data_IF_829600331253
#
_entry.id   IF_829600331253
#
_cell.length_a   1.000
_cell.length_b   1.000
_cell.length_c   1.000
_cell.angle_alpha   90.00
_cell.angle_beta   90.00
_cell.angle_gamma   90.00
#
_symmetry.space_group_name_H-M   'P 1'
#
loop_
_entity.id
_entity.type
_entity.pdbx_description
1 polymer ?
#
# COMPACT_ATOMS: atom_id res chain seq x y z
N UNK A 1 7.14 -35.46 -13.50
CA UNK A 1 8.27 -34.51 -13.34
C UNK A 1 9.00 -34.59 -12.51
N UNK A 2 7.79 -35.38 -11.12
CA UNK A 2 8.79 -34.76 -9.88
C UNK A 2 9.42 -36.22 -9.31
N UNK A 3 9.96 -37.00 -10.09
CA UNK A 3 11.10 -37.88 -9.74
C UNK A 3 12.34 -37.44 -10.21
N UNK A 4 12.76 -36.08 -10.55
CA UNK A 4 14.53 -35.91 -10.83
C UNK A 4 15.19 -35.21 -9.30
N UNK A 5 14.27 -35.76 -8.02
CA UNK A 5 14.86 -35.18 -6.84
C UNK A 5 15.18 -36.48 -6.09
N UNK A 6 15.52 -37.12 -7.19
CA UNK A 6 16.21 -38.66 -6.40
C UNK A 6 17.54 -38.35 -6.08
N UNK A 7 18.05 -38.15 -4.62
CA UNK A 7 19.25 -38.07 -4.17
C UNK A 7 20.24 -39.26 -4.56
N UNK A 8 20.79 -38.28 -5.88
CA UNK A 8 21.93 -38.76 -6.87
C UNK A 8 23.07 -38.52 -5.65
N UNK A 9 23.63 -39.36 -4.69
CA UNK A 9 25.25 -38.91 -4.08
C UNK A 9 25.93 -38.92 -4.99
N UNK A 10 27.04 -38.22 -4.55
CA UNK A 10 28.12 -37.99 -5.78
C UNK A 10 28.81 -38.81 -6.13
N UNK A 11 29.05 -39.78 -4.96
CA UNK A 11 29.78 -41.36 -5.49
C UNK A 11 28.55 -41.78 -6.59
N UNK A 12 27.57 -41.33 -6.70
CA UNK A 12 26.45 -42.47 -7.84
C UNK A 12 27.01 -41.89 -9.06
N UNK A 13 27.51 -39.95 -9.14
CA UNK A 13 27.09 -39.84 -10.20
C UNK A 13 28.92 -40.47 -10.92
N UNK A 14 29.96 -40.49 -10.31
CA UNK A 14 31.17 -40.89 -10.48
C UNK A 14 31.28 -42.40 -11.13
N UNK A 15 30.16 -43.48 -11.11
CA UNK A 15 29.73 -45.09 -11.34
C UNK A 15 28.99 -44.88 -12.90
N UNK A 16 28.53 -43.68 -13.31
CA UNK A 16 27.65 -43.50 -14.23
C UNK A 16 28.33 -43.33 -15.75
N UNK A 17 28.30 -44.00 -16.72
CA UNK A 17 28.85 -44.07 -18.00
C UNK A 17 28.32 -42.68 -18.93
N UNK A 18 28.92 -42.57 -19.44
CA UNK A 18 28.75 -41.52 -20.41
C UNK A 18 27.19 -41.07 -20.94
N UNK A 19 26.35 -42.25 -21.65
CA UNK A 19 25.10 -41.69 -22.30
C UNK A 19 24.36 -41.70 -20.65
N UNK A 20 24.69 -42.26 -19.58
CA UNK A 20 23.84 -41.59 -18.25
C UNK A 20 23.52 -40.19 -17.91
N UNK A 21 25.15 -39.68 -17.97
CA UNK A 21 25.67 -38.65 -17.54
C UNK A 21 25.33 -37.35 -18.16
N UNK A 22 24.80 -37.94 -20.03
CA UNK A 22 24.46 -37.10 -20.62
C UNK A 22 22.80 -36.75 -21.01
N UNK A 23 22.33 -37.97 -20.38
CA UNK A 23 20.77 -38.09 -20.03
C UNK A 23 20.31 -36.92 -18.46
N UNK A 24 21.52 -37.18 -17.96
CA UNK A 24 21.04 -36.57 -16.53
C UNK A 24 21.68 -35.17 -17.00
N UNK A 25 22.54 -34.41 -17.83
CA UNK A 25 23.01 -33.24 -17.56
C UNK A 25 21.24 -32.67 -18.68
N UNK A 26 20.89 -33.46 -19.56
CA UNK A 26 19.35 -33.09 -20.38
C UNK A 26 18.29 -32.47 -19.27
N UNK A 27 18.48 -33.44 -18.60
CA UNK A 27 17.49 -33.44 -17.08
C UNK A 27 17.92 -32.42 -16.44
N UNK A 28 18.71 -32.06 -15.75
CA UNK A 28 19.18 -30.95 -14.97
C UNK A 28 18.63 -29.92 -15.76
N UNK A 29 19.44 -29.97 -17.37
CA UNK A 29 19.16 -28.61 -17.64
C UNK A 29 17.77 -28.40 -17.96
N UNK A 30 16.94 -29.36 -18.30
CA UNK A 30 15.70 -28.85 -18.62
C UNK A 30 15.03 -27.98 -17.69
N UNK A 31 15.15 -28.81 -16.06
CA UNK A 31 14.84 -28.66 -14.82
C UNK A 31 15.41 -27.51 -14.42
N UNK A 32 16.43 -27.22 -14.40
CA UNK A 32 16.95 -25.18 -14.26
C UNK A 32 15.85 -24.41 -14.67
N UNK A 33 16.14 -25.01 -16.16
CA UNK A 33 14.92 -23.93 -17.16
C UNK A 33 13.30 -23.47 -16.43
N UNK A 34 13.00 -24.60 -16.04
CA UNK A 34 11.95 -25.13 -15.51
C UNK A 34 11.33 -24.10 -14.59
N UNK A 35 13.16 -23.88 -13.01
CA UNK A 35 12.32 -23.25 -11.61
C UNK A 35 13.19 -21.93 -12.28
N UNK A 36 13.99 -21.27 -13.11
CA UNK A 36 14.01 -20.42 -13.76
C UNK A 36 12.77 -19.75 -14.20
N UNK A 37 11.73 -20.20 -15.17
CA UNK A 37 10.40 -19.45 -14.97
C UNK A 37 9.64 -19.13 -13.69
N UNK A 38 9.75 -20.62 -13.29
CA UNK A 38 8.97 -20.76 -12.12
C UNK A 38 9.05 -19.17 -11.12
N UNK A 39 10.70 -19.07 -10.97
CA UNK A 39 10.91 -17.95 -10.37
C UNK A 39 10.42 -16.48 -10.69
N UNK A 40 11.06 -16.63 -12.23
CA UNK A 40 10.46 -15.51 -12.82
C UNK A 40 8.72 -15.37 -12.42
N UNK A 41 8.01 -16.20 -13.02
CA UNK A 41 6.85 -15.88 -12.48
C UNK A 41 6.21 -15.35 -11.43
N UNK A 42 6.79 -16.28 -9.87
CA UNK A 42 6.26 -15.55 -8.97
C UNK A 42 6.87 -14.18 -8.42
N UNK A 43 7.96 -13.51 -9.39
CA UNK A 43 8.86 -12.20 -8.81
C UNK A 43 7.96 -11.34 -9.84
N UNK A 44 8.25 -11.39 -11.38
CA UNK A 44 7.16 -10.67 -12.16
C UNK A 44 5.90 -10.28 -12.05
N UNK A 45 5.22 -11.66 -11.97
CA UNK A 45 3.54 -11.53 -11.91
C UNK A 45 2.96 -11.58 -10.52
N UNK A 46 3.21 -12.40 -9.68
CA UNK A 46 2.30 -12.64 -8.27
C UNK A 46 3.44 -11.84 -7.07
N UNK A 47 4.53 -11.47 -7.36
CA UNK A 47 4.78 -10.12 -6.25
C UNK A 47 4.94 -8.87 -6.22
N UNK A 48 4.88 -8.85 -7.58
CA UNK A 48 4.55 -7.49 -8.45
C UNK A 48 2.84 -6.99 -8.45
N UNK A 49 2.57 -7.84 -8.66
CA UNK A 49 0.84 -8.02 -8.72
C UNK A 49 0.49 -7.35 -6.95
N UNK A 50 1.07 -8.02 -5.86
CA UNK A 50 0.58 -8.01 -4.38
C UNK A 50 1.20 -6.49 -4.02
N UNK A 51 2.18 -6.54 -4.51
CA UNK A 51 3.15 -5.08 -4.14
C UNK A 51 2.29 -3.44 -4.53
N UNK A 52 2.10 -3.66 -5.77
CA UNK A 52 1.00 -3.09 -6.41
C UNK A 52 -0.61 -2.64 -6.21
N UNK A 53 -0.94 -3.71 -5.08
CA UNK A 53 -2.27 -3.84 -4.91
C UNK A 53 -2.00 -3.28 -3.14
N UNK A 54 -0.57 -3.37 -2.35
CA UNK A 54 -0.25 -2.81 -1.10
C UNK A 54 -0.22 -1.02 -1.35
N UNK A 55 0.39 -0.70 -2.47
CA UNK A 55 0.88 0.36 -3.02
C UNK A 55 -0.50 1.46 -2.71
N UNK A 56 -1.44 0.46 -4.01
CA UNK A 56 -2.85 1.20 -3.72
C UNK A 56 -3.90 1.21 -2.44
N UNK A 57 -3.52 0.50 -2.18
CA UNK A 57 -4.36 0.29 -0.62
C UNK A 57 -3.45 1.43 0.17
N UNK A 58 -2.54 1.61 0.34
CA UNK A 58 -1.59 2.27 1.37
C UNK A 58 -1.85 4.24 0.94
N UNK A 59 -1.94 4.54 -0.60
CA UNK A 59 -2.60 5.85 -0.59
C UNK A 59 -4.11 5.53 -0.44
N UNK A 60 -4.96 5.15 -0.53
CA UNK A 60 -6.48 5.09 -0.25
C UNK A 60 -6.07 5.21 1.35
N UNK A 61 -5.50 4.57 2.12
CA UNK A 61 -5.45 4.80 3.27
C UNK A 61 -4.91 6.47 3.93
N UNK A 62 -3.88 6.34 3.67
CA UNK A 62 -3.44 7.89 3.61
C UNK A 62 -4.47 9.12 3.10
N UNK A 63 -5.45 9.04 2.03
CA UNK A 63 -6.46 9.67 1.68
C UNK A 63 -7.63 9.91 2.79
N UNK A 64 -8.37 8.24 2.73
CA UNK A 64 -9.35 8.20 3.95
C UNK A 64 -8.73 9.05 5.38
N UNK A 65 -7.36 8.67 5.95
CA UNK A 65 -6.73 9.54 7.01
C UNK A 65 -6.66 10.60 7.11
N UNK A 66 -6.87 11.51 6.45
CA UNK A 66 -6.60 12.85 5.79
C UNK A 66 -8.34 13.43 5.72
N UNK A 67 -8.76 12.85 5.46
CA UNK A 67 -10.85 13.05 5.48
C UNK A 67 -11.04 12.91 6.99
N UNK A 68 -10.29 11.75 7.45
CA UNK A 68 -11.10 11.80 8.97
C UNK A 68 -10.51 12.18 9.66
N UNK A 69 -9.15 13.78 9.16
CA UNK A 69 -8.83 14.43 10.48
C UNK A 69 -9.13 15.59 9.74
N UNK A 70 -9.95 16.02 8.44
CA UNK A 70 -10.55 16.64 8.24
C UNK A 70 -11.57 17.19 8.91
N UNK A 71 -12.59 16.25 8.61
CA UNK A 71 -13.93 15.95 9.12
C UNK A 71 -14.52 16.35 11.06
N UNK A 72 -13.30 15.85 11.64
CA UNK A 72 -12.84 15.67 13.39
C UNK A 72 -12.42 17.32 13.65
N UNK A 73 -11.93 17.74 12.59
CA UNK A 73 -11.53 19.26 12.83
C UNK A 73 -12.80 19.92 12.23
N UNK A 74 -14.14 19.85 11.34
CA UNK A 74 -14.75 20.29 11.20
C UNK A 74 -16.14 20.45 12.41
N UNK A 75 -16.08 19.33 12.60
CA UNK A 75 -16.69 18.42 14.19
C UNK A 75 -16.14 19.73 15.31
N UNK A 76 -15.02 19.92 15.71
CA UNK A 76 -14.54 20.50 16.72
C UNK A 76 -14.69 22.05 16.78
N UNK A 77 -14.74 22.51 15.42
CA UNK A 77 -14.97 23.73 14.45
C UNK A 77 -16.77 23.82 15.31
N UNK A 78 -17.49 23.40 14.84
CA UNK A 78 -18.86 23.27 14.68
C UNK A 78 -19.21 22.81 15.94
N UNK A 79 -18.80 22.51 17.15
CA UNK A 79 -19.09 22.24 18.42
C UNK A 79 -18.45 23.53 18.94
N UNK A 80 -17.46 24.00 18.71
CA UNK A 80 -17.32 25.33 19.75
C UNK A 80 -18.29 26.72 19.52
N UNK A 81 -18.70 26.66 17.88
CA UNK A 81 -20.16 27.84 17.51
C UNK A 81 -20.87 27.19 17.57
N UNK A 82 -21.09 25.95 18.49
CA UNK A 82 -22.23 25.84 18.97
C UNK A 82 -22.68 26.43 20.41
N UNK A 83 -21.67 25.62 21.36
CA UNK A 83 -21.45 26.43 22.27
C UNK A 83 -21.60 28.05 22.36
N UNK A 84 -20.98 28.54 21.65
CA UNK A 84 -21.19 30.32 21.30
C UNK A 84 -22.39 30.34 21.38
N UNK A 85 -23.24 29.74 20.38
CA UNK A 85 -24.94 30.22 20.50
C UNK A 85 -25.63 29.74 21.18
N UNK A 86 -25.38 28.75 22.39
CA UNK A 86 -25.84 28.42 23.42
C UNK A 86 -26.11 29.63 24.59
N UNK A 87 -24.30 29.90 24.39
CA UNK A 87 -24.37 31.28 25.45
C UNK A 87 -24.89 32.13 24.86
N UNK A 88 -24.99 32.81 23.59
CA UNK A 88 -25.99 33.81 23.53
C UNK A 88 -27.42 33.80 23.69
N UNK A 89 -27.93 32.61 23.53
CA UNK A 89 -29.47 32.15 23.33
C UNK A 89 -29.68 31.79 25.27
N UNK A 90 -28.50 31.61 26.24
CA UNK A 90 -28.87 31.82 27.81
C UNK A 90 -28.66 33.58 28.22
N UNK A 91 -27.80 33.95 27.70
CA UNK A 91 -27.78 35.48 28.17
C UNK A 91 -28.96 36.03 27.36
N UNK A 92 -29.70 35.90 25.88
CA UNK A 92 -30.83 36.48 25.64
C UNK A 92 -32.12 36.20 26.52
N UNK A 93 -32.09 34.81 27.02
CA UNK A 93 -33.26 34.43 27.89
C UNK A 93 -33.26 35.58 29.13
N UNK A 94 -31.90 35.28 29.77
CA UNK A 94 -31.61 35.90 31.04
C UNK A 94 -32.00 37.60 30.89
N UNK A 95 -31.65 38.06 29.43
CA UNK A 95 -32.22 39.46 29.51
C UNK A 95 -33.52 39.54 28.77
N UNK A 96 -34.13 38.68 28.19
CA UNK A 96 -35.90 38.58 27.98
C UNK A 96 -36.38 38.35 29.68
N UNK A 97 -35.92 37.55 29.95
CA UNK A 97 -36.84 37.33 32.00
C UNK A 97 -36.65 38.75 32.84
N UNK A 98 -35.61 39.93 32.27
CA UNK A 98 -35.40 41.62 33.36
C UNK A 98 -36.18 42.12 32.33
N UNK A 99 -36.66 41.77 31.12
CA UNK A 99 -37.58 43.15 30.80
C UNK A 99 -39.16 42.61 30.81
N UNK A 100 -39.34 41.40 30.75
CA UNK A 100 -40.68 40.59 31.05
C UNK A 100 -41.13 41.11 32.74
N UNK A 101 -40.23 41.10 33.20
CA UNK A 101 -41.21 41.91 34.19
C UNK A 101 -41.04 43.31 34.42
N UNK A 102 -40.76 43.78 33.47
CA UNK A 102 -40.84 45.62 33.16
C UNK A 102 -42.50 45.56 32.77
N UNK A 103 -43.07 44.59 31.84
CA UNK A 103 -43.77 44.99 31.24
C UNK A 103 -44.98 44.62 31.96
N UNK A 104 -46.01 45.16 32.10
CA UNK A 104 -47.74 45.15 32.24
C UNK A 104 -48.27 44.24 31.58
N UNK A 105 -49.35 43.75 31.81
CA UNK A 105 -50.33 42.93 30.46
C UNK A 105 -51.12 43.90 29.73
N UNK A 106 -50.62 44.89 29.46
CA UNK A 106 -51.40 45.33 28.44
C UNK A 106 -50.53 45.67 27.03
N UNK A 107 -51.86 45.62 26.05
CA UNK A 107 -51.06 45.33 24.81
C UNK A 107 -50.43 46.73 24.10
N UNK A 108 -49.72 46.61 23.26
CA UNK A 108 -49.22 47.73 22.46
C UNK A 108 -49.55 48.61 22.01
N UNK A 109 -51.24 48.37 21.14
CA UNK A 109 -52.00 49.19 20.97
C UNK A 109 -52.99 50.01 21.99
N UNK A 110 -53.43 49.92 22.95
CA UNK A 110 -53.80 50.22 24.34
C UNK A 110 -52.79 51.06 25.08
N UNK A 111 -51.44 51.21 24.85
CA UNK A 111 -50.35 51.81 25.59
C UNK A 111 -50.22 53.01 24.53
N UNK A 112 -50.36 52.53 22.97
CA UNK A 112 -50.35 53.81 22.11
C UNK A 112 -51.03 54.77 22.01
N UNK A 113 -52.67 54.05 22.36
CA UNK A 113 -53.79 55.01 22.59
C UNK A 113 -53.94 55.75 23.75
N UNK A 114 -53.07 55.09 24.93
CA UNK A 114 -53.34 56.29 26.34
C UNK A 114 -51.74 57.35 26.00
N UNK A 115 -50.84 57.03 25.57
CA UNK A 115 -49.76 58.06 25.29
C UNK A 115 -50.16 59.18 24.17
N UNK A 116 -51.16 58.39 23.15
CA UNK A 116 -51.88 59.66 22.36
C UNK A 116 -53.27 60.67 23.35
N UNK A 117 -53.88 59.83 23.91
CA UNK A 117 -55.01 60.35 24.73
C UNK A 117 -53.90 61.65 26.09
N UNK A 118 -53.40 61.24 26.32
CA UNK A 118 -52.26 62.38 27.33
C UNK A 118 -51.43 63.25 26.84
N UNK A 119 -51.21 62.67 25.44
CA UNK A 119 -50.24 63.75 24.61
C UNK A 119 -51.17 64.82 24.32
N UNK A 120 -52.27 64.47 23.73
CA UNK A 120 -53.41 65.39 23.78
C UNK A 120 -54.06 66.34 24.57
N UNK A 121 -53.95 65.57 25.92
CA UNK A 121 -54.60 66.58 27.10
C UNK A 121 -53.69 67.53 27.53
N UNK A 122 -52.23 66.99 27.34
CA UNK A 122 -51.02 68.24 27.12
C UNK A 122 -51.17 69.40 26.59
N UNK A 123 -51.51 68.74 25.21
CA UNK A 123 -51.42 69.91 24.31
C UNK A 123 -52.10 71.01 24.19
N UNK A 124 -53.58 70.35 24.26
CA UNK A 124 -54.95 71.00 24.85
C UNK A 124 -55.08 71.65 25.73
N UNK A 125 -53.68 72.04 26.63
CA UNK A 125 -53.73 72.31 28.42
C UNK A 125 -54.55 71.96 28.84
N UNK A 126 -55.28 70.28 29.08
CA UNK A 126 -56.68 70.12 29.76
C UNK A 126 -55.95 69.40 31.02
N UNK A 127 -55.18 70.40 31.95
CA UNK A 127 -54.95 70.51 33.27
C UNK A 127 -55.28 71.82 34.30
N UNK A 128 -56.13 71.32 35.86
CA UNK A 128 -56.23 72.14 36.50
C UNK A 128 -54.94 73.24 37.30
N UNK A 129 -53.52 72.27 37.33
CA UNK A 129 -52.22 72.85 38.19
C UNK A 129 -51.42 72.52 37.45
N UNK A 130 -50.31 72.97 37.55
CA UNK A 130 -48.76 72.58 36.90
C UNK A 130 -48.44 71.16 38.16
N UNK A 131 -48.81 70.44 38.80
CA UNK A 131 -48.73 69.61 39.57
C UNK A 131 -49.56 68.68 38.30
N UNK A 132 -50.65 68.49 38.15
CA UNK A 132 -51.26 67.78 36.85
C UNK A 132 -50.32 67.51 35.93
N UNK A 133 -50.04 68.69 35.74
CA UNK A 133 -49.17 68.65 34.16
C UNK A 133 -47.87 67.88 33.98
N UNK A 134 -47.39 68.05 35.73
CA UNK A 134 -45.84 67.15 35.87
C UNK A 134 -46.45 65.53 36.18
N UNK A 135 -47.65 65.13 36.51
CA UNK A 135 -48.37 63.87 36.86
C UNK A 135 -48.19 63.19 35.29
N UNK A 136 -49.09 64.13 34.65
CA UNK A 136 -49.28 63.13 33.35
C UNK A 136 -48.26 63.11 32.32
N UNK A 137 -47.27 63.76 32.68
CA UNK A 137 -45.88 64.24 31.82
C UNK A 137 -45.25 63.04 32.45
N UNK A 138 -45.26 62.72 33.74
CA UNK A 138 -44.23 61.45 34.02
C UNK A 138 -45.15 60.13 33.47
N UNK A 139 -46.36 59.95 33.51
CA UNK A 139 -47.10 59.29 33.11
C UNK A 139 -46.67 59.02 31.37
N UNK A 140 -47.53 59.76 30.78
CA UNK A 140 -46.57 59.62 29.34
C UNK A 140 -45.14 59.09 29.16
N UNK A 141 -44.34 59.38 29.91
CA UNK A 141 -42.85 58.47 29.74
C UNK A 141 -43.13 57.22 30.66
N UNK A 142 -43.57 56.96 32.02
CA UNK A 142 -43.25 55.65 32.45
C UNK A 142 -44.53 54.94 31.43
N UNK A 143 -45.85 54.93 30.58
CA UNK A 143 -45.92 54.40 29.22
C UNK A 143 -45.18 54.32 28.19
N UNK A 144 -44.19 55.43 27.95
CA UNK A 144 -43.53 55.20 27.09
C UNK A 144 -42.24 54.20 26.93
N UNK A 145 -41.95 54.09 28.35
CA UNK A 145 -40.79 53.24 28.77
C UNK A 145 -41.25 51.82 28.57
N UNK A 146 -42.75 51.47 29.09
CA UNK A 146 -43.26 50.22 28.98
C UNK A 146 -43.31 49.74 27.38
N UNK A 147 -43.56 50.74 26.40
CA UNK A 147 -44.05 50.52 25.45
C UNK A 147 -42.95 50.04 24.65
N UNK A 148 -41.62 50.80 25.26
CA UNK A 148 -40.52 50.21 24.56
C UNK A 148 -39.62 48.83 25.25
N UNK A 149 -40.39 48.69 26.12
CA UNK A 149 -39.95 47.35 26.95
C UNK A 149 -40.90 46.37 25.98
N UNK A 150 -41.84 46.16 25.95
CA UNK A 150 -42.75 44.95 24.95
C UNK A 150 -42.50 44.98 23.45
N UNK A 151 -41.83 46.47 22.88
CA UNK A 151 -41.06 46.13 21.50
C UNK A 151 -39.76 45.38 21.74
N UNK A 152 -38.76 45.67 22.98
CA UNK A 152 -37.77 45.33 22.76
C UNK A 152 -37.81 43.41 23.23
N UNK A 153 -39.40 43.14 24.33
CA UNK A 153 -39.17 42.07 24.33
C UNK A 153 -39.81 40.97 22.80
N UNK A 154 -40.16 41.64 22.25
CA UNK A 154 -40.59 41.59 20.75
C UNK A 154 -39.59 40.44 19.82
N UNK A 155 -38.51 41.85 19.95
CA UNK A 155 -37.40 41.73 19.18
C UNK A 155 -36.18 40.92 19.29
N UNK A 156 -36.20 40.34 21.18
CA UNK A 156 -35.45 39.33 21.64
C UNK A 156 -35.91 37.91 21.25
N UNK A 157 -37.38 37.74 21.65
CA UNK A 157 -38.08 36.51 21.34
C UNK A 157 -38.07 36.02 19.62
N UNK A 158 -38.18 37.01 19.14
CA UNK A 158 -37.51 36.86 17.40
C UNK A 158 -36.24 36.63 17.21
N UNK A 159 -35.20 37.17 17.60
CA UNK A 159 -33.97 36.37 18.26
C UNK A 159 -33.68 35.46 18.58
N UNK A 160 -34.36 35.30 19.41
CA UNK A 160 -33.96 33.88 20.28
C UNK A 160 -34.94 32.82 19.67
N UNK A 161 -35.72 33.02 18.33
CA UNK A 161 -36.39 31.57 17.49
C UNK A 161 -34.67 31.77 16.26
N UNK A 162 -34.26 33.11 15.90
CA UNK A 162 -33.31 32.60 14.46
C UNK A 162 -32.07 31.73 15.41
N UNK A 163 -31.67 32.08 17.23
CA UNK A 163 -30.20 31.76 17.62
C UNK A 163 -31.09 30.05 17.72
N UNK A 164 -32.17 29.48 18.12
CA UNK A 164 -32.66 28.46 18.33
C UNK A 164 -32.38 27.76 17.32
N UNK A 165 -32.86 28.16 15.64
CA UNK A 165 -32.76 27.62 14.59
C UNK A 165 -31.51 27.18 14.27
N UNK A 166 -30.54 27.98 14.79
CA UNK A 166 -29.33 27.87 14.12
C UNK A 166 -28.86 26.40 15.08
N UNK A 167 -28.77 26.92 16.00
CA UNK A 167 -28.14 25.57 17.19
C UNK A 167 -29.13 24.58 16.54
N UNK A 168 -30.21 24.37 15.68
CA UNK A 168 -30.66 23.08 15.89
C UNK A 168 -30.02 22.50 14.42
N UNK A 169 -29.68 23.74 13.03
CA UNK A 169 -29.08 23.17 12.21
C UNK A 169 -27.44 22.85 12.54
N UNK A 170 -26.62 23.42 13.38
CA UNK A 170 -25.55 23.25 13.97
C UNK A 170 -25.41 21.29 14.54
N UNK A 171 -26.45 21.24 15.75
CA UNK A 171 -26.10 20.23 15.92
C UNK A 171 -26.61 19.13 15.03
N UNK A 172 -27.98 19.12 13.67
CA UNK A 172 -28.23 18.02 12.52
C UNK A 172 -26.62 18.21 11.85
N UNK A 173 -25.58 19.19 11.42
CA UNK A 173 -24.34 18.85 11.14
C UNK A 173 -23.46 17.89 11.45
N UNK A 174 -23.77 18.17 12.67
CA UNK A 174 -22.62 17.36 13.17
C UNK A 174 -23.20 16.40 13.27
N UNK A 175 -24.38 16.04 13.69
CA UNK A 175 -24.43 14.66 13.43
C UNK A 175 -24.47 14.13 12.14
N UNK A 176 -24.71 14.51 11.16
CA UNK A 176 -24.05 14.02 9.72
C UNK A 176 -22.49 13.94 9.90
N UNK A 177 -21.77 14.76 10.25
CA UNK A 177 -20.18 14.54 10.31
C UNK A 177 -19.87 13.50 11.10
N UNK A 178 -20.57 12.91 12.45
CA UNK A 178 -19.96 12.24 13.20
C UNK A 178 -20.70 11.03 12.11
N UNK A 179 -21.82 10.53 11.76
CA UNK A 179 -21.89 9.62 10.60
C UNK A 179 -21.18 9.16 9.88
N UNK A 180 -20.65 9.98 9.46
CA UNK A 180 -19.58 10.11 8.18
C UNK A 180 -18.44 9.68 8.97
N UNK A 181 -18.03 9.99 10.05
CA UNK A 181 -16.45 10.10 10.29
C UNK A 181 -16.47 8.10 10.87
N UNK A 182 -17.57 7.71 11.44
CA UNK A 182 -17.94 6.35 11.72
C UNK A 182 -17.78 5.64 10.44
N UNK A 183 -18.54 6.18 9.11
CA UNK A 183 -18.07 5.25 8.51
C UNK A 183 -16.90 4.95 7.14
N UNK A 184 -16.31 6.33 7.66
CA UNK A 184 -15.21 6.19 7.07
C UNK A 184 -14.02 5.58 8.16
N UNK A 185 -13.75 5.52 9.31
CA UNK A 185 -13.53 4.70 10.07
C UNK A 185 -13.90 3.18 9.66
N UNK A 186 -15.01 3.15 9.45
CA UNK A 186 -15.10 1.08 8.93
C UNK A 186 -14.20 0.90 7.71
N UNK A 187 -14.62 2.01 7.08
CA UNK A 187 -13.37 1.81 5.37
C UNK A 187 -12.01 1.54 5.86
N UNK A 188 -11.40 2.33 6.69
CA UNK A 188 -10.22 2.63 7.07
C UNK A 188 -9.72 1.27 7.98
N UNK A 189 -10.81 0.82 8.85
CA UNK A 189 -10.44 -0.70 9.53
C UNK A 189 -10.51 -2.08 8.03
N UNK A 190 -11.49 -1.77 7.06
CA UNK A 190 -11.47 -2.49 6.09
C UNK A 190 -10.13 -2.85 5.64
N UNK A 191 -9.84 -1.16 4.75
CA UNK A 191 -8.39 -1.31 3.95
C UNK A 191 -7.20 -2.11 4.87
N UNK A 192 -7.03 -1.97 6.48
CA UNK A 192 -6.27 -2.13 7.15
C UNK A 192 -6.11 -3.53 7.02
N UNK A 193 -7.36 -4.43 7.35
CA UNK A 193 -7.37 -5.85 7.24
C UNK A 193 -7.03 -6.32 5.93
N UNK A 194 -7.15 -5.33 4.61
CA UNK A 194 -6.99 -6.30 3.66
C UNK A 194 -5.23 -5.93 3.75
N UNK A 195 -4.75 -4.68 3.76
CA UNK A 195 -3.46 -4.99 4.14
C UNK A 195 -2.86 -5.89 4.45
N UNK A 196 -2.99 -5.84 5.88
CA UNK A 196 -2.44 -7.45 6.48
C UNK A 196 -2.81 -8.84 5.98
N UNK A 197 -3.91 -8.59 5.30
CA UNK A 197 -3.58 -10.01 4.36
C UNK A 197 -2.82 -9.83 2.91
N UNK A 198 -2.32 -8.92 2.54
CA UNK A 198 -1.37 -8.59 1.28
C UNK A 198 -0.29 -8.41 1.68
N UNK A 199 0.15 -8.05 2.94
CA UNK A 199 1.52 -8.53 3.74
C UNK A 199 1.57 -10.14 3.79
N UNK A 200 0.99 -10.60 4.64
CA UNK A 200 0.84 -12.22 4.60
C UNK A 200 1.14 -12.98 3.18
N UNK A 201 0.32 -12.52 2.36
CA UNK A 201 0.22 -13.56 1.42
C UNK A 201 1.69 -12.67 0.45
N UNK A 202 2.30 -11.64 0.35
CA UNK A 202 3.41 -11.46 -0.31
C UNK A 202 4.83 -11.99 0.05
N UNK A 203 4.69 -12.73 1.82
CA UNK A 203 5.68 -13.12 2.68
C UNK A 203 5.39 -14.70 2.29
N UNK A 204 4.68 -15.49 2.07
CA UNK A 204 3.85 -16.50 1.45
C UNK A 204 4.89 -16.77 0.03
N UNK A 205 4.91 -16.04 -0.99
CA UNK A 205 5.61 -15.68 -2.02
C UNK A 205 7.02 -16.08 -2.53
N UNK A 206 7.75 -15.00 -1.06
CA UNK A 206 8.82 -14.80 -1.08
C UNK A 206 9.42 -16.00 -0.56
N UNK A 207 8.44 -16.74 0.32
CA UNK A 207 9.52 -17.91 0.79
C UNK A 207 9.36 -19.01 -0.39
N UNK A 208 8.17 -19.18 -0.97
CA UNK A 208 8.28 -19.81 -1.86
C UNK A 208 9.50 -19.65 -2.69
N UNK A 209 9.25 -18.55 -3.45
CA UNK A 209 10.64 -17.87 -4.07
C UNK A 209 11.77 -18.26 -3.52
N UNK A 210 12.12 -18.64 -1.97
CA UNK A 210 13.29 -18.89 -1.64
C UNK A 210 13.64 -20.06 -1.91
N UNK A 211 12.57 -21.50 -2.02
CA UNK A 211 12.73 -22.47 -1.68
C UNK A 211 12.97 -22.87 -2.90
N UNK A 212 12.86 -22.06 -4.03
CA UNK A 212 12.80 -22.56 -5.74
C UNK A 212 14.08 -22.32 -5.98
N UNK A 213 14.83 -20.53 -5.32
CA UNK A 213 15.92 -20.79 -5.45
C UNK A 213 17.03 -21.68 -4.70
N UNK A 214 16.58 -21.98 -3.75
CA UNK A 214 17.78 -23.52 -2.76
C UNK A 214 17.74 -23.92 -3.90
N UNK A 215 16.66 -25.01 -4.64
CA UNK A 215 16.25 -25.56 -5.31
C UNK A 215 16.85 -25.85 -6.49
N UNK A 216 17.31 -24.37 -7.13
CA UNK A 216 18.42 -23.90 -8.40
C UNK A 216 19.44 -24.06 -8.29
N UNK A 217 19.84 -23.50 -6.73
CA UNK A 217 21.12 -23.55 -6.68
C UNK A 217 21.72 -25.28 -6.02
N UNK A 218 20.98 -26.02 -5.47
CA UNK A 218 21.10 -27.63 -5.55
C UNK A 218 21.20 -28.10 -6.79
N UNK A 219 20.01 -28.11 -7.81
CA UNK A 219 20.35 -28.46 -9.34
C UNK A 219 21.45 -28.19 -10.42
N UNK A 220 21.81 -26.86 -10.00
CA UNK A 220 23.05 -26.45 -10.14
C UNK A 220 24.55 -27.09 -10.16
N UNK A 221 24.96 -27.05 -8.74
CA UNK A 221 25.95 -28.19 -8.19
C UNK A 221 25.72 -29.64 -8.59
N UNK A 222 24.70 -30.24 -8.95
CA UNK A 222 24.50 -31.64 -9.35
C UNK A 222 24.80 -30.99 -10.73
N UNK A 223 24.53 -30.55 -11.20
CA UNK A 223 25.01 -30.44 -12.79
C UNK A 223 26.51 -30.42 -12.77
N UNK A 224 27.36 -29.21 -12.49
CA UNK A 224 28.54 -28.85 -12.33
C UNK A 224 28.97 -30.35 -12.11
N UNK A 225 28.58 -31.30 -10.84
CA UNK A 225 29.38 -32.52 -11.23
C UNK A 225 29.60 -33.25 -11.82
N UNK A 226 27.97 -33.68 -12.50
CA UNK A 226 28.05 -34.39 -13.77
C UNK A 226 29.17 -33.71 -14.63
N UNK A 227 29.15 -32.27 -15.21
CA UNK A 227 29.78 -31.94 -16.22
C UNK A 227 31.52 -31.76 -15.59
N UNK A 228 31.67 -32.24 -14.50
CA UNK A 228 33.44 -32.65 -14.13
C UNK A 228 33.26 -34.34 -14.34
N UNK A 229 32.35 -34.82 -14.19
CA UNK A 229 32.50 -36.35 -14.14
C UNK A 229 32.73 -36.29 -15.86
N UNK A 230 31.92 -35.69 -16.96
CA UNK A 230 31.79 -35.90 -18.18
C UNK A 230 33.33 -35.47 -18.74
N UNK A 231 34.04 -34.40 -18.20
CA UNK A 231 35.10 -33.60 -18.48
C UNK A 231 36.88 -34.83 -18.08
N UNK A 232 36.10 -35.40 -17.08
CA UNK A 232 37.31 -36.27 -16.39
C UNK A 232 36.92 -37.60 -17.32
N UNK A 233 35.98 -38.51 -18.36
CA UNK A 233 35.91 -39.45 -18.82
C UNK A 233 36.37 -38.73 -20.21
N UNK A 234 36.24 -37.77 -20.80
CA UNK A 234 36.68 -37.51 -22.10
C UNK A 234 38.34 -37.18 -22.05
N UNK A 235 38.79 -36.69 -20.85
CA UNK A 235 40.48 -36.52 -21.05
C UNK A 235 40.66 -38.15 -21.04
N UNK A 236 40.33 -39.52 -20.25
CA UNK A 236 40.59 -40.65 -20.51
C UNK A 236 40.22 -40.83 -21.39
N UNK A 237 39.80 -40.42 -22.42
CA UNK A 237 39.36 -41.23 -23.58
C UNK A 237 40.51 -40.55 -24.71
N UNK A 238 40.84 -39.31 -24.80
CA UNK A 238 41.55 -38.71 -25.73
C UNK A 238 42.65 -39.03 -24.80
N UNK A 239 43.31 -39.47 -24.01
CA UNK A 239 44.42 -40.09 -23.96
C UNK A 239 44.47 -41.59 -24.60
N UNK A 240 43.72 -42.16 -24.03
CA UNK A 240 43.78 -43.64 -24.72
C UNK A 240 43.94 -43.57 -26.35
N UNK A 241 43.32 -42.62 -27.21
CA UNK A 241 43.31 -42.47 -28.76
C UNK A 241 44.43 -42.05 -28.84
N UNK A 242 45.19 -41.06 -28.32
CA UNK A 242 46.64 -41.00 -28.21
C UNK A 242 47.01 -41.77 -28.31
N UNK A 243 47.62 -42.94 -27.18
CA UNK A 243 47.93 -43.64 -26.59
C UNK A 243 47.92 -44.72 -27.80
N UNK A 244 47.08 -45.02 -27.94
CA UNK A 244 46.22 -45.91 -29.35
C UNK A 244 47.34 -46.05 -30.79
N UNK A 245 47.36 -44.08 -30.93
CA UNK A 245 47.43 -44.07 -32.71
C UNK A 245 49.01 -43.77 -32.51
N UNK A 246 49.67 -43.72 -31.33
CA UNK A 246 51.22 -43.88 -30.88
C UNK A 246 51.51 -45.66 -30.97
N UNK A 247 50.81 -46.36 -30.45
CA UNK A 247 50.74 -47.55 -30.50
C UNK A 247 50.81 -48.30 -32.20
N UNK A 248 49.73 -47.98 -32.79
CA UNK A 248 49.72 -48.28 -33.99
C UNK A 248 50.88 -47.41 -34.90
N UNK A 249 50.78 -46.43 -35.03
CA UNK A 249 52.43 -45.76 -35.63
C UNK A 249 53.55 -46.89 -35.46
N UNK A 250 53.41 -47.10 -33.81
CA UNK A 250 55.02 -47.59 -33.53
C UNK A 250 55.10 -49.08 -34.33
N UNK A 251 54.52 -49.97 -34.15
CA UNK A 251 53.63 -51.09 -34.42
C UNK A 251 53.79 -51.22 -36.01
N UNK A 252 53.24 -50.08 -36.27
CA UNK A 252 53.65 -50.00 -38.43
C UNK A 252 55.22 -49.64 -38.67
N UNK A 253 55.23 -48.76 -37.83
CA UNK A 253 57.42 -48.73 -37.87
C UNK A 253 58.18 -49.52 -38.03
N UNK A 254 57.86 -50.61 -36.74
CA UNK A 254 58.11 -51.61 -36.47
C UNK A 254 58.31 -52.52 -37.72
N UNK A 255 56.57 -52.83 -38.13
CA UNK A 255 56.69 -53.94 -39.65
C UNK A 255 57.32 -53.22 -40.88
N UNK A 256 57.41 -51.98 -40.40
CA UNK A 256 58.40 -51.55 -42.09
C UNK A 256 59.62 -51.35 -42.03
N UNK A 257 60.24 -51.15 -40.66
CA UNK A 257 61.81 -52.06 -40.35
C UNK A 257 62.09 -53.51 -40.85
N UNK A 258 61.38 -54.21 -40.12
CA UNK A 258 61.55 -55.44 -40.41
C UNK A 258 61.66 -56.02 -41.55
N UNK A 259 60.63 -55.48 -42.27
CA UNK A 259 60.35 -55.80 -43.49
C UNK A 259 61.92 -55.39 -44.47
N UNK A 260 62.22 -54.40 -44.36
CA UNK A 260 63.50 -53.49 -44.78
C UNK A 260 64.72 -53.93 -44.71
N UNK A 261 64.87 -54.91 -42.84
CA UNK A 261 65.92 -55.52 -42.83
C UNK A 261 65.85 -56.88 -43.51
N UNK A 262 64.58 -57.54 -44.43
CA UNK A 262 64.59 -58.81 -44.70
C UNK A 262 65.08 -58.42 -45.86
N UNK A 263 64.43 -56.96 -46.78
CA UNK A 263 64.97 -56.49 -48.20
C UNK A 263 66.26 -56.75 -47.84
N UNK A 264 67.09 -56.04 -47.07
CA UNK A 264 68.51 -56.07 -46.79
C UNK A 264 69.06 -57.15 -46.69
N UNK A 265 69.01 -58.24 -46.21
CA UNK A 265 69.71 -59.91 -45.95
C UNK A 265 69.09 -60.18 -47.48
N UNK A 266 67.85 -59.71 -47.87
CA UNK A 266 67.68 -60.72 -49.22
C UNK A 266 68.48 -60.17 -50.94
N UNK A 267 69.32 -58.84 -50.58
CA UNK A 267 70.08 -58.16 -51.58
C UNK A 267 68.49 -57.43 -52.62
N UNK A 268 67.81 -57.47 -51.80
CA UNK A 268 66.64 -56.57 -52.78
C UNK A 268 66.95 -54.73 -52.27
N UNK A 269 66.64 -53.94 -53.27
CA UNK A 269 66.66 -52.98 -53.44
C UNK A 269 65.19 -52.12 -52.29
N UNK A 270 66.23 -51.34 -51.09
CA UNK A 270 65.43 -50.64 -50.39
C UNK A 270 65.18 -49.28 -51.17
N UNK A 271 63.89 -48.48 -50.56
CA UNK A 271 63.82 -47.28 -50.93
C UNK A 271 64.54 -46.32 -49.71
N UNK A 272 65.00 -44.85 -50.10
CA UNK A 272 65.18 -44.45 -49.52
C UNK A 272 64.82 -43.72 -47.86
N UNK A 273 63.21 -44.15 -48.37
CA UNK A 273 62.88 -44.37 -46.90
C UNK A 273 62.69 -45.06 -45.51
N UNK A 274 63.18 -46.69 -46.87
CA UNK A 274 63.33 -47.65 -45.54
C UNK A 274 64.70 -47.64 -45.12
N UNK A 275 65.82 -47.41 -45.79
CA UNK A 275 66.98 -46.76 -45.68
C UNK A 275 66.96 -45.75 -44.22
N UNK A 276 66.25 -44.73 -44.10
CA UNK A 276 66.45 -43.64 -43.09
C UNK A 276 65.23 -44.57 -42.23
N UNK A 277 64.58 -45.73 -41.70
CA UNK A 277 64.43 -46.35 -40.82
C UNK A 277 65.04 -47.15 -40.18
N UNK A 278 65.80 -47.45 -41.10
CA UNK A 278 67.15 -48.29 -40.47
C UNK A 278 68.20 -48.09 -40.01
N UNK A 279 68.31 -47.12 -40.06
CA UNK A 279 69.83 -46.29 -39.71
C UNK A 279 69.31 -44.88 -39.04
N UNK A 280 68.05 -44.91 -38.52
CA UNK A 280 67.77 -43.69 -37.92
C UNK A 280 67.84 -43.97 -36.26
N UNK A 281 68.30 -45.10 -35.85
CA UNK A 281 68.28 -45.42 -34.30
C UNK A 281 69.94 -45.17 -33.67
N UNK A 282 70.25 -43.95 -34.08
CA UNK A 282 71.35 -43.37 -33.26
C UNK A 282 71.16 -42.46 -33.11
N UNK A 283 70.66 -41.43 -32.19
CA UNK A 283 70.79 -40.41 -31.60
C UNK A 283 69.87 -40.29 -30.41
#
# INVERSE_FOLDING_TARGET
LRSADQNFAEKDIESLDWNELLNLKRSFSSYLKQLTNDIIEIETSKIQSVNNKIQSNTDNLKSLLGRSKAIRSSIKSKNSDFLAIGQKISQSKDFLSTMESRVTNETEDVLIHTINVLTKSLEDKQYATENEKSRISQEIKDRSMEMEAIKAVHTIKQGLNQLNQQADAFKENIKQLDMEDIKLNNHINSIRTALDALYVERRKLSDERSNLLNSYNTALQKLELVNLQMDKISKVRRQRVQMHGQYISDSAILKVKEEAKRKLESGSKLSFEELKLLYNDGD
#
